data_IF_873617120957
#
_entry.id   IF_873617120957
#
_cell.length_a   1.000
_cell.length_b   1.000
_cell.length_c   1.000
_cell.angle_alpha   90.00
_cell.angle_beta   90.00
_cell.angle_gamma   90.00
#
_symmetry.space_group_name_H-M   'P 1'
#
loop_
_entity.id
_entity.type
_entity.pdbx_description
1 polymer ?
#
# COMPACT_ATOMS: atom_id res chain seq x y z
N UNK A 1 5.85 -5.46 3.99
CA UNK A 1 6.58 -7.06 3.99
C UNK A 1 5.29 -7.55 6.08
N UNK A 2 5.20 -9.08 5.56
CA UNK A 2 5.15 -9.51 7.04
C UNK A 2 6.20 -9.62 7.86
N UNK A 3 5.69 -9.61 9.15
CA UNK A 3 6.59 -9.64 10.20
C UNK A 3 7.18 -10.97 10.15
N UNK A 4 6.29 -12.37 10.07
CA UNK A 4 6.74 -13.72 10.52
C UNK A 4 5.68 -14.15 8.94
N UNK A 5 5.80 -15.28 9.45
CA UNK A 5 5.27 -16.59 8.62
C UNK A 5 3.80 -17.08 8.98
N UNK A 6 3.34 -16.37 10.30
CA UNK A 6 2.03 -16.21 11.16
C UNK A 6 0.75 -16.34 9.64
N UNK A 7 0.17 -16.54 9.63
CA UNK A 7 -0.84 -16.52 8.57
C UNK A 7 -1.82 -14.74 9.36
N UNK A 8 -1.50 -14.64 10.24
CA UNK A 8 -2.03 -13.14 10.59
C UNK A 8 -1.60 -12.07 10.54
N UNK A 9 -0.11 -12.16 9.97
CA UNK A 9 1.38 -11.22 9.65
C UNK A 9 1.11 -11.42 8.41
N UNK A 10 0.73 -12.11 7.81
CA UNK A 10 0.24 -12.32 6.59
C UNK A 10 -0.36 -11.64 6.07
N UNK A 11 -1.81 -12.07 6.61
CA UNK A 11 -3.20 -11.00 6.11
C UNK A 11 -2.85 -9.72 6.61
N UNK A 12 -2.29 -9.11 7.70
CA UNK A 12 -1.73 -8.01 7.73
C UNK A 12 -1.94 -6.90 6.91
N UNK A 13 -0.23 -7.80 6.26
CA UNK A 13 0.34 -7.24 5.07
C UNK A 13 -0.61 -7.07 4.21
N UNK A 14 -1.33 -7.88 3.50
CA UNK A 14 -2.18 -8.13 2.32
C UNK A 14 -3.47 -6.47 2.75
N UNK A 15 -3.77 -6.29 4.23
CA UNK A 15 -4.37 -5.94 4.53
C UNK A 15 -3.90 -4.19 3.99
N UNK A 16 -2.72 -3.90 4.41
CA UNK A 16 -1.63 -2.61 4.67
C UNK A 16 -1.72 -2.62 2.95
N UNK A 17 -1.37 -3.54 2.59
CA UNK A 17 -1.24 -2.92 0.92
C UNK A 17 -2.46 -2.64 0.18
N UNK A 18 -3.68 -2.81 0.74
CA UNK A 18 -4.48 -2.87 0.05
C UNK A 18 -5.23 -1.65 0.06
N UNK A 19 -4.89 -0.63 1.32
CA UNK A 19 -4.64 0.16 1.81
C UNK A 19 -4.62 1.53 1.10
N UNK A 20 -2.97 1.23 0.14
CA UNK A 20 -2.44 2.20 -0.32
C UNK A 20 -2.74 1.81 -2.06
N UNK A 21 -2.90 0.53 -2.42
CA UNK A 21 -3.21 -0.09 -3.73
C UNK A 21 -4.57 0.97 -4.07
N UNK A 22 -5.74 0.98 -3.55
CA UNK A 22 -6.98 1.10 -3.41
C UNK A 22 -6.97 2.56 -4.54
N UNK A 23 -5.51 3.70 -4.26
CA UNK A 23 -5.93 4.97 -4.77
C UNK A 23 -4.79 4.73 -6.64
N UNK A 24 -4.34 3.59 -6.23
CA UNK A 24 -3.77 2.82 -7.41
C UNK A 24 -4.67 2.15 -8.49
N UNK A 25 -5.71 1.56 -7.86
CA UNK A 25 -6.95 0.85 -7.84
C UNK A 25 -7.82 2.00 -8.99
N UNK A 26 -8.37 2.86 -8.45
CA UNK A 26 -8.93 3.84 -8.80
C UNK A 26 -8.66 4.35 -10.17
N UNK A 27 -7.17 5.10 -10.46
CA UNK A 27 -6.88 5.85 -11.44
C UNK A 27 -6.18 4.88 -12.49
N UNK A 28 -5.79 3.82 -12.13
CA UNK A 28 -5.46 2.87 -13.00
C UNK A 28 -6.33 1.78 -13.50
N UNK A 29 -7.24 1.36 -12.77
CA UNK A 29 -8.17 0.61 -13.45
C UNK A 29 -9.68 1.18 -13.63
N UNK A 30 -9.98 2.37 -13.17
CA UNK A 30 -11.15 2.84 -13.46
C UNK A 30 -12.15 2.67 -12.35
N UNK A 31 -12.02 2.21 -11.73
CA UNK A 31 -12.74 1.75 -10.06
C UNK A 31 -12.63 1.71 -8.96
N UNK A 32 -13.60 1.56 -8.39
CA UNK A 32 -13.13 1.31 -6.96
C UNK A 32 -13.02 0.05 -6.25
N UNK A 33 -12.54 -0.86 -5.66
CA UNK A 33 -11.83 -1.98 -5.68
C UNK A 33 -13.42 -2.49 -4.26
N UNK A 34 -13.97 -3.54 -4.57
CA UNK A 34 -14.79 -4.33 -3.96
C UNK A 34 -14.18 -3.87 -2.25
N UNK A 35 -13.59 -4.17 -1.78
CA UNK A 35 -12.85 -4.45 -0.19
C UNK A 35 -13.19 -2.71 0.32
N UNK A 36 -13.10 -1.87 -0.54
CA UNK A 36 -12.97 -0.36 -0.28
C UNK A 36 -14.07 0.00 -0.10
N UNK A 37 -14.92 -0.52 -0.63
CA UNK A 37 -16.56 -0.04 -0.84
C UNK A 37 -17.11 -1.14 0.44
N UNK A 38 -16.67 -2.00 0.52
CA UNK A 38 -17.03 -2.86 1.58
C UNK A 38 -16.67 -2.14 3.10
N UNK A 39 -15.24 -2.05 3.23
CA UNK A 39 -14.61 -0.83 4.07
C UNK A 39 -15.96 0.52 4.53
N UNK A 40 -15.74 1.28 3.17
CA UNK A 40 -17.27 2.06 3.54
C UNK A 40 -18.25 1.77 4.61
N UNK A 41 -18.98 0.76 3.71
CA UNK A 41 -20.52 0.53 4.00
C UNK A 41 -20.18 -0.29 5.43
N UNK A 42 -19.26 -0.66 6.37
CA UNK A 42 -18.71 -0.80 7.76
C UNK A 42 -18.65 0.18 8.26
N UNK A 43 -17.70 1.47 7.86
CA UNK A 43 -17.52 2.46 8.82
C UNK A 43 -18.81 3.51 8.68
N UNK A 44 -20.05 2.87 7.78
CA UNK A 44 -21.09 3.79 8.11
C UNK A 44 -20.98 5.19 6.76
N UNK A 45 -19.66 4.91 5.68
CA UNK A 45 -19.46 6.38 4.96
C UNK A 45 -20.31 6.50 4.01
N UNK A 46 -20.81 7.05 3.60
CA UNK A 46 -21.60 7.27 2.30
C UNK A 46 -20.77 8.37 1.44
N UNK A 47 -20.53 7.99 0.23
CA UNK A 47 -19.45 8.79 -0.83
C UNK A 47 -20.69 9.19 -1.85
N UNK A 48 -20.67 10.56 -1.60
CA UNK A 48 -21.39 11.56 -2.70
C UNK A 48 -21.04 11.35 -3.81
N UNK A 49 -21.57 10.75 -4.85
CA UNK A 49 -21.27 10.59 -6.02
C UNK A 49 -22.64 11.34 -7.11
N UNK A 50 -21.72 12.08 -7.82
CA UNK A 50 -23.06 12.49 -9.31
C UNK A 50 -22.97 10.93 -10.46
N UNK A 51 -24.07 11.30 -10.78
CA UNK A 51 -24.29 10.03 -11.96
C UNK A 51 -23.19 9.78 -13.19
N UNK A 52 -22.31 11.25 -13.12
CA UNK A 52 -21.14 10.72 -13.97
C UNK A 52 -20.22 10.27 -13.50
N UNK A 53 -19.63 10.75 -12.64
CA UNK A 53 -18.49 10.71 -12.01
C UNK A 53 -17.84 8.84 -11.91
N UNK A 54 -18.24 7.44 -12.13
CA UNK A 54 -17.89 6.89 -12.18
C UNK A 54 -17.39 6.39 -13.60
N UNK A 55 -18.31 6.84 -14.60
CA UNK A 55 -18.29 7.10 -16.09
C UNK A 55 -17.42 7.87 -16.35
N UNK A 56 -16.58 9.20 -15.81
CA UNK A 56 -15.37 9.46 -15.65
C UNK A 56 -14.42 9.35 -15.03
N UNK A 57 -14.57 8.24 -14.05
CA UNK A 57 -13.22 7.86 -13.31
C UNK A 57 -12.66 6.55 -14.41
N UNK A 58 -13.97 5.96 -15.08
CA UNK A 58 -13.74 4.32 -15.85
C UNK A 58 -12.99 4.93 -17.09
N UNK A 59 -13.21 6.46 -17.93
CA UNK A 59 -12.54 6.50 -18.83
C UNK A 59 -11.33 7.31 -18.68
N UNK A 60 -11.46 8.07 -17.19
CA UNK A 60 -9.89 9.01 -17.12
C UNK A 60 -9.05 7.98 -16.32
N UNK A 61 -8.20 6.83 -16.66
CA UNK A 61 -7.55 5.69 -16.00
C UNK A 61 -6.08 6.45 -16.81
N UNK A 62 -4.79 6.44 -16.03
CA UNK A 62 -3.62 6.57 -16.09
C UNK A 62 -2.76 5.95 -16.92
N UNK A 63 -1.99 5.98 -18.11
CA UNK A 63 -1.02 5.79 -18.54
C UNK A 63 0.15 5.28 -17.74
N UNK A 64 0.92 5.37 -17.16
CA UNK A 64 1.64 4.86 -16.37
C UNK A 64 1.13 4.74 -14.68
N UNK A 65 2.50 4.08 -13.52
CA UNK A 65 2.19 4.27 -12.06
C UNK A 65 3.40 4.80 -11.90
N UNK A 66 3.06 6.02 -11.31
CA UNK A 66 4.28 7.05 -10.65
C UNK A 66 4.27 6.33 -9.24
N UNK A 67 5.20 6.59 -8.65
CA UNK A 67 5.63 6.21 -7.26
C UNK A 67 6.88 6.60 -6.97
N UNK A 68 6.43 6.75 -5.60
CA UNK A 68 7.96 7.45 -4.78
C UNK A 68 8.39 5.99 -4.10
N UNK A 69 10.04 5.60 -3.64
CA UNK A 69 10.06 4.54 -3.05
C UNK A 69 11.35 5.30 -2.11
N UNK A 70 11.43 5.07 -1.00
CA UNK A 70 12.27 5.88 -0.09
C UNK A 70 12.81 4.32 1.07
N UNK A 71 11.74 3.75 1.86
CA UNK A 71 11.64 2.47 2.63
C UNK A 71 10.32 1.17 2.49
N UNK A 72 11.08 0.14 2.70
CA UNK A 72 10.03 -0.61 2.88
C UNK A 72 9.78 -0.64 4.75
N UNK A 73 8.05 -1.53 4.43
CA UNK A 73 7.48 -1.69 6.03
C UNK A 73 7.34 -3.15 6.45
N UNK A 74 7.20 -3.32 7.87
CA UNK A 74 6.90 -4.43 7.92
C UNK A 74 5.16 -4.44 8.50
N UNK A 75 4.31 -5.08 8.28
CA UNK A 75 3.23 -5.45 8.88
C UNK A 75 3.05 -6.74 9.93
N UNK A 76 2.06 -6.43 11.10
CA UNK A 76 2.09 -7.51 11.74
C UNK A 76 0.79 -7.17 12.14
N UNK A 77 -0.24 -8.34 12.95
CA UNK A 77 -1.25 -8.13 13.93
C UNK A 77 -1.15 -8.05 14.84
N UNK A 78 0.08 -8.10 15.70
CA UNK A 78 0.28 -7.45 17.24
C UNK A 78 1.09 -6.46 17.37
N UNK A 79 0.79 -5.20 16.57
CA UNK A 79 1.47 -4.01 16.52
C UNK A 79 1.91 -3.46 17.91
N UNK A 80 1.51 -3.57 19.04
CA UNK A 80 1.22 -3.54 20.43
C UNK A 80 2.76 -4.17 21.33
N UNK A 81 2.68 -5.83 20.46
CA UNK A 81 3.93 -5.98 21.06
C UNK A 81 5.13 -6.00 20.71
N UNK A 82 5.39 -5.07 20.11
CA UNK A 82 6.88 -4.58 18.99
C UNK A 82 7.09 -3.54 19.51
N UNK A 83 8.65 -3.51 19.26
CA UNK A 83 9.09 -2.24 19.95
C UNK A 83 9.12 -1.28 18.22
N UNK A 84 8.59 -0.38 18.33
CA UNK A 84 8.89 0.95 17.65
C UNK A 84 10.10 1.73 17.95
N UNK A 85 10.69 1.84 16.96
CA UNK A 85 11.67 3.16 17.01
C UNK A 85 11.03 4.65 16.61
N UNK A 86 11.38 6.04 17.31
CA UNK A 86 10.84 6.53 17.05
C UNK A 86 11.85 7.56 15.98
N UNK A 87 11.07 7.96 14.86
CA UNK A 87 12.12 8.70 13.88
C UNK A 87 11.09 9.31 13.11
N UNK A 88 9.97 8.38 12.30
CA UNK A 88 8.90 8.79 11.50
C UNK A 88 7.49 9.34 12.72
N UNK A 89 6.45 10.04 11.90
CA UNK A 89 4.87 9.75 12.71
C UNK A 89 3.97 8.88 12.13
N UNK A 90 4.83 8.11 11.33
CA UNK A 90 4.58 6.08 11.36
C UNK A 90 4.67 5.44 12.44
N UNK A 91 3.75 4.55 13.49
CA UNK A 91 4.54 3.26 13.97
C UNK A 91 4.80 2.40 12.84
N UNK A 92 5.82 2.03 12.70
CA UNK A 92 6.93 0.86 11.46
C UNK A 92 7.07 0.12 12.71
N UNK A 93 6.94 -1.29 12.44
CA UNK A 93 7.59 -2.64 13.08
C UNK A 93 9.22 -2.49 12.01
N UNK A 94 10.15 -2.39 13.06
CA UNK A 94 11.61 -2.91 12.12
C UNK A 94 11.37 -3.91 11.64
N UNK A 95 12.41 -3.96 10.37
CA UNK A 95 12.67 -5.70 9.73
C UNK A 95 14.04 -5.75 10.52
N UNK A 96 14.19 -6.55 11.12
CA UNK A 96 15.59 -7.44 11.69
C UNK A 96 16.43 -7.60 11.18
N UNK A 97 16.38 -7.66 9.57
CA UNK A 97 16.89 -8.08 8.18
C UNK A 97 17.75 -6.76 7.46
N UNK A 98 17.47 -5.70 8.29
CA UNK A 98 17.39 -4.22 7.39
C UNK A 98 18.44 -3.05 8.45
N UNK A 99 19.61 -2.91 7.45
CA UNK A 99 20.19 -1.40 8.04
C UNK A 99 19.15 -0.23 8.30
N UNK A 100 19.39 0.29 9.22
CA UNK A 100 18.82 1.88 8.97
C UNK A 100 19.58 3.09 9.08
N UNK A 101 19.41 3.90 8.20
CA UNK A 101 19.44 5.32 7.84
C UNK A 101 19.78 6.01 9.38
N UNK A 102 20.74 6.97 9.54
CA UNK A 102 20.86 7.69 10.76
C UNK A 102 19.21 8.46 11.39
N UNK A 103 17.96 8.41 10.28
CA UNK A 103 17.04 8.85 10.27
C UNK A 103 16.19 7.72 10.79
N UNK A 104 15.87 6.80 10.67
CA UNK A 104 15.65 5.38 11.49
C UNK A 104 14.79 4.67 9.65
N UNK A 105 15.20 5.03 8.95
CA UNK A 105 14.40 4.53 7.34
C UNK A 105 15.17 3.36 7.11
N UNK A 106 14.38 2.39 7.03
CA UNK A 106 15.22 0.87 6.47
C UNK A 106 15.57 0.92 5.18
N UNK A 107 17.00 0.90 4.92
CA UNK A 107 17.71 0.75 3.70
C UNK A 107 17.44 -0.42 3.47
N UNK A 108 16.38 -0.56 1.96
CA UNK A 108 16.33 -1.85 1.38
C UNK A 108 15.89 -1.80 -0.03
N UNK A 109 16.91 -1.84 -1.03
CA UNK A 109 17.08 -1.86 -2.41
C UNK A 109 16.44 -3.48 -3.31
N UNK A 110 16.23 -4.13 -2.12
CA UNK A 110 15.77 -5.05 -2.79
C UNK A 110 13.75 -5.19 -2.88
N UNK A 111 13.67 -4.23 -1.81
CA UNK A 111 11.71 -3.84 -1.73
C UNK A 111 11.31 -2.79 -2.90
N UNK A 112 12.68 -2.14 -3.41
CA UNK A 112 11.99 -1.58 -5.05
C UNK A 112 11.80 -2.29 -5.86
N UNK A 113 12.64 -3.16 -6.24
CA UNK A 113 12.52 -4.12 -6.88
C UNK A 113 11.01 -4.75 -6.57
N UNK A 114 10.85 -5.52 -5.64
CA UNK A 114 9.68 -6.06 -4.82
C UNK A 114 8.05 -5.37 -5.47
N UNK A 115 8.31 -3.97 -5.34
CA UNK A 115 7.68 -2.92 -5.60
C UNK A 115 7.14 -2.75 -7.32
N UNK A 116 8.63 -2.90 -8.38
CA UNK A 116 7.91 -2.61 -9.22
C UNK A 116 7.28 -4.15 -9.69
N UNK A 117 7.84 -5.15 -9.29
CA UNK A 117 7.65 -6.83 -9.86
C UNK A 117 6.35 -6.58 -9.08
N UNK A 118 5.38 -6.14 -7.96
CA UNK A 118 3.87 -6.29 -7.87
C UNK A 118 2.97 -5.34 -8.41
N UNK A 119 3.74 -3.90 -8.44
CA UNK A 119 2.88 -3.02 -9.39
C UNK A 119 2.58 -2.92 -11.08
N UNK A 120 3.68 -4.03 -11.67
CA UNK A 120 3.57 -3.81 -12.89
C UNK A 120 2.97 -5.50 -13.18
N UNK A 121 2.79 -6.76 -12.07
CA UNK A 121 2.05 -7.71 -12.47
C UNK A 121 0.68 -7.24 -12.22
N UNK A 122 0.40 -6.26 -11.32
CA UNK A 122 -1.02 -6.13 -10.67
C UNK A 122 -1.70 -5.15 -11.80
N UNK A 123 -0.77 -4.37 -12.25
CA UNK A 123 -1.40 -3.09 -13.23
C UNK A 123 -0.83 -3.72 -14.90
N UNK A 124 -0.18 -4.20 -15.33
CA UNK A 124 0.64 -4.96 -16.54
C UNK A 124 0.62 -3.42 -16.84
N UNK A 125 1.39 -2.19 -16.48
CA UNK A 125 1.71 -0.68 -16.95
C UNK A 125 2.90 -0.52 -16.37
N UNK A 126 3.66 0.09 -17.25
CA UNK A 126 5.12 1.18 -17.11
C UNK A 126 5.06 1.88 -15.89
N UNK A 127 5.61 1.30 -15.21
CA UNK A 127 6.57 2.02 -13.97
C UNK A 127 6.79 3.17 -13.90
N UNK A 128 7.01 4.55 -13.58
CA UNK A 128 7.87 5.97 -13.16
C UNK A 128 8.50 5.68 -11.78
N UNK A 129 9.49 6.03 -11.52
CA UNK A 129 10.10 6.78 -10.54
C UNK A 129 10.48 7.60 -10.23
N UNK A 130 10.05 8.16 -9.47
CA UNK A 130 10.46 9.71 -9.34
C UNK A 130 10.62 10.62 -7.75
#
# INVERSE_FOLDING_TARGET
>A
YPLSCKPEDVMAAVQFNREQEFYMDVQAKGYYPAHKLKEFEREGMTIQMESEDLAIIQKGTVDYIGFSYYMSTVSTAYPEEVKYVGGNQMPAVKNPYLQESEWGWAVDPLGLRISLCQLSDRYNMPCLLY
#
